data_IF_535097017351
#
_entry.id   IF_535097017351
#
_cell.length_a   1.000
_cell.length_b   1.000
_cell.length_c   1.000
_cell.angle_alpha   90.00
_cell.angle_beta   90.00
_cell.angle_gamma   90.00
#
_symmetry.space_group_name_H-M   'P 1'
#
loop_
_entity.id
_entity.type
_entity.pdbx_description
1 polymer ?
#
# COMPACT_ATOMS: atom_id res chain seq x y z
N UNK A 1 18.85 16.44 -18.07
CA UNK A 1 18.91 16.54 -16.69
C UNK A 1 17.70 16.85 -16.12
N UNK A 2 16.58 17.10 -16.25
CA UNK A 2 15.09 17.10 -15.46
C UNK A 2 14.86 15.36 -15.32
N UNK A 3 15.03 14.69 -15.87
CA UNK A 3 14.93 13.06 -15.96
C UNK A 3 15.21 12.48 -14.62
N UNK A 4 16.50 12.76 -14.42
CA UNK A 4 17.29 12.07 -13.16
C UNK A 4 17.16 12.50 -12.09
N UNK A 5 16.34 13.78 -11.61
CA UNK A 5 15.94 14.03 -10.44
C UNK A 5 14.09 13.82 -10.26
N UNK A 6 13.79 13.49 -11.65
CA UNK A 6 12.54 13.15 -11.43
C UNK A 6 12.10 11.63 -11.16
N UNK A 7 12.98 10.81 -11.81
CA UNK A 7 13.39 8.97 -11.46
C UNK A 7 13.68 9.52 -10.05
N UNK A 8 14.81 10.35 -9.32
CA UNK A 8 15.11 9.38 -7.90
C UNK A 8 13.83 10.58 -6.96
N UNK A 9 13.36 10.85 -7.35
CA UNK A 9 12.01 11.30 -6.28
C UNK A 9 10.97 10.18 -6.39
N UNK A 10 11.33 9.24 -8.03
CA UNK A 10 10.05 8.48 -7.71
C UNK A 10 10.40 7.20 -6.87
N UNK A 11 11.41 6.82 -7.26
CA UNK A 11 12.35 5.73 -6.69
C UNK A 11 12.27 6.09 -5.14
N UNK A 12 12.59 7.11 -4.65
CA UNK A 12 12.05 7.79 -2.89
C UNK A 12 11.02 7.93 -2.90
N UNK A 13 10.01 8.41 -3.47
CA UNK A 13 8.31 7.82 -3.14
C UNK A 13 7.96 5.90 -2.95
N UNK A 14 8.60 5.58 -3.73
CA UNK A 14 8.27 4.00 -3.89
C UNK A 14 8.62 3.59 -2.79
N UNK A 15 10.21 3.90 -2.42
CA UNK A 15 11.03 2.95 -1.29
C UNK A 15 10.39 3.11 -0.10
N UNK A 16 9.36 4.92 0.31
CA UNK A 16 8.85 5.14 1.50
C UNK A 16 7.34 4.72 1.47
N UNK A 17 6.65 4.23 0.46
CA UNK A 17 5.60 3.37 -0.06
C UNK A 17 5.73 2.13 0.17
N UNK A 18 6.78 1.27 -0.02
CA UNK A 18 6.90 0.18 0.29
C UNK A 18 7.73 -0.45 1.77
N UNK A 19 7.96 0.69 2.23
CA UNK A 19 8.97 0.31 3.36
C UNK A 19 7.50 0.63 4.65
N UNK A 20 6.66 1.42 4.77
CA UNK A 20 5.64 1.94 5.19
C UNK A 20 4.74 0.82 6.10
N UNK A 21 4.95 0.60 8.10
CA UNK A 21 4.61 0.34 8.39
C UNK A 21 3.38 -0.30 8.76
N UNK A 22 2.36 1.05 8.64
CA UNK A 22 0.90 1.24 8.90
C UNK A 22 0.15 2.32 7.60
N UNK A 23 -1.14 2.57 7.32
CA UNK A 23 -1.80 3.08 6.12
C UNK A 23 -2.93 3.10 7.29
N UNK A 24 -3.32 4.39 7.37
CA UNK A 24 -4.70 4.94 7.46
C UNK A 24 -5.26 4.64 6.28
N UNK A 25 -7.29 4.75 6.25
CA UNK A 25 -8.01 4.82 5.11
C UNK A 25 -7.77 5.95 3.66
N UNK A 26 -7.32 6.94 4.33
CA UNK A 26 -6.85 7.78 3.36
C UNK A 26 -5.74 7.18 2.55
N UNK A 27 -4.50 6.96 3.06
CA UNK A 27 -3.62 6.61 2.36
C UNK A 27 -3.51 5.32 1.77
N UNK A 28 -4.60 4.07 2.87
CA UNK A 28 -4.82 3.17 1.51
C UNK A 28 -5.09 2.91 0.42
N UNK A 29 -6.47 4.15 0.90
CA UNK A 29 -6.60 4.30 -0.72
C UNK A 29 -5.95 4.67 -2.11
N UNK A 30 -4.69 5.49 -1.24
CA UNK A 30 -3.55 5.98 -1.87
C UNK A 30 -3.20 5.08 -2.97
N UNK A 31 -2.59 4.25 -2.04
CA UNK A 31 -1.63 3.05 -2.34
C UNK A 31 -2.36 2.01 -3.09
N UNK A 32 -3.17 1.17 -2.97
CA UNK A 32 -4.15 0.35 -2.95
C UNK A 32 -5.55 0.26 -3.56
N UNK A 33 -5.46 -0.24 -4.54
CA UNK A 33 -7.35 -1.08 -4.89
C UNK A 33 -7.78 -2.04 -3.79
N UNK A 34 -8.69 -2.00 -2.81
CA UNK A 34 -9.14 -2.51 -2.46
C UNK A 34 -10.36 -3.41 -3.10
N UNK A 35 -9.97 -4.82 -3.03
CA UNK A 35 -11.21 -5.63 -3.55
C UNK A 35 -12.06 -6.29 -2.64
N UNK A 36 -11.84 -7.27 -1.96
CA UNK A 36 -12.81 -7.47 -0.84
C UNK A 36 -12.33 -7.02 0.69
N UNK A 37 -12.85 -7.39 1.82
CA UNK A 37 -13.06 -7.20 3.35
C UNK A 37 -13.29 -9.10 3.35
N UNK A 38 -12.39 -9.56 4.76
CA UNK A 38 -13.12 -11.10 5.04
C UNK A 38 -12.24 -11.69 6.04
N UNK A 39 -12.50 -12.16 7.39
CA UNK A 39 -12.04 -11.77 8.84
C UNK A 39 -10.97 -11.02 9.00
N UNK A 40 -10.82 -9.81 9.44
CA UNK A 40 -9.86 -9.05 9.71
C UNK A 40 -8.87 -8.57 8.79
N UNK A 41 -9.19 -9.08 7.75
CA UNK A 41 -7.99 -8.95 6.51
C UNK A 41 -8.92 -7.90 5.24
N UNK A 42 -8.40 -7.40 4.55
CA UNK A 42 -8.67 -6.98 3.39
C UNK A 42 -7.33 -7.43 2.27
N UNK A 43 -8.86 -7.69 1.25
CA UNK A 43 -7.47 -7.93 -0.21
C UNK A 43 -7.32 -6.62 -0.96
N UNK A 44 -6.19 -6.66 -1.63
CA UNK A 44 -5.77 -5.51 -2.06
C UNK A 44 -5.16 -5.69 -3.47
N UNK A 45 -4.93 -4.48 -4.11
CA UNK A 45 -3.86 -4.67 -5.33
C UNK A 45 -3.84 -2.84 -5.17
N UNK A 46 -1.91 -3.81 -5.37
CA UNK A 46 -1.00 -2.42 -4.82
C UNK A 46 -0.78 -1.57 -6.27
N UNK A 47 -0.99 -0.06 -6.55
CA UNK A 47 -0.93 1.01 -7.42
C UNK A 47 -0.20 0.49 -8.03
N UNK A 48 1.55 1.01 -7.53
CA UNK A 48 2.39 1.41 -8.80
C UNK A 48 2.91 0.08 -9.20
N UNK A 49 2.58 -1.10 -9.18
CA UNK A 49 3.34 -2.60 -9.19
C UNK A 49 2.43 -3.31 -9.92
N UNK A 50 1.22 -3.32 -9.29
CA UNK A 50 -0.03 -4.04 -9.78
C UNK A 50 -0.52 -5.20 -8.60
N UNK A 51 0.84 -5.49 -7.37
CA UNK A 51 0.64 -6.70 -6.50
C UNK A 51 -0.05 -6.49 -5.76
N UNK A 52 -0.91 -7.77 -6.10
CA UNK A 52 -1.94 -8.09 -5.36
C UNK A 52 -1.63 -8.95 -3.88
N UNK A 53 -2.27 -8.56 -3.00
CA UNK A 53 -1.76 -9.41 -1.56
C UNK A 53 -3.08 -8.87 -0.62
N UNK A 54 -2.80 -9.28 0.64
CA UNK A 54 -3.31 -8.97 1.97
C UNK A 54 -2.84 -8.27 2.99
N UNK A 55 -3.68 -7.32 3.66
CA UNK A 55 -3.66 -6.81 5.04
C UNK A 55 -4.49 -6.95 6.09
N UNK A 56 -3.80 -7.43 7.35
CA UNK A 56 -4.73 -7.06 8.39
C UNK A 56 -5.55 -5.74 8.73
N UNK A 57 -6.44 -5.60 9.04
CA UNK A 57 -6.45 -4.37 9.63
C UNK A 57 -7.43 -4.06 11.39
N UNK A 58 -7.21 -2.99 12.14
CA UNK A 58 -8.05 -2.73 13.29
C UNK A 58 -9.07 -1.98 13.15
N UNK A 59 -10.30 -2.27 14.09
CA UNK A 59 -11.44 -1.40 13.54
C UNK A 59 -11.87 0.00 14.35
N UNK A 60 -10.88 0.24 15.20
CA UNK A 60 -11.53 1.79 15.99
C UNK A 60 -9.79 2.01 16.45
N UNK A 61 -8.63 2.94 16.48
CA UNK A 61 -9.43 3.47 14.62
C UNK A 61 -9.06 2.71 13.51
N UNK A 62 -9.44 2.75 12.62
CA UNK A 62 -8.92 1.68 10.99
C UNK A 62 -7.51 2.19 10.52
N UNK A 63 -7.13 1.01 11.00
CA UNK A 63 -5.75 0.83 10.77
C UNK A 63 -5.53 -0.56 10.01
N UNK A 64 -4.74 -0.03 8.56
CA UNK A 64 -4.46 -1.48 8.18
C UNK A 64 -2.74 -1.64 8.11
N UNK A 65 -2.09 -2.54 8.20
CA UNK A 65 -0.93 -3.28 8.43
C UNK A 65 -0.01 -4.63 8.29
N UNK A 66 0.64 -5.13 8.21
CA UNK A 66 1.19 -6.10 7.86
C UNK A 66 0.66 -7.11 6.15
N UNK A 67 1.04 -5.67 5.25
CA UNK A 67 0.63 -6.20 3.59
C UNK A 67 2.13 -7.47 3.49
N UNK A 68 0.96 -8.72 2.64
CA UNK A 68 1.27 -9.75 2.31
C UNK A 68 1.37 -9.80 0.88
N UNK A 69 2.26 -9.67 0.15
CA UNK A 69 1.91 -10.01 -1.68
C UNK A 69 1.45 -11.31 -1.75
N UNK A 70 0.96 -11.73 -2.77
CA UNK A 70 0.28 -13.19 -3.17
C UNK A 70 1.10 -12.91 -4.33
N UNK A 71 1.67 -14.66 -5.03
CA UNK A 71 1.92 -14.74 -6.40
C UNK A 71 1.28 -14.77 -7.38
#
# INVERSE_FOLDING_TARGET
MLTNEMEKAFEMEKNYKLNRPEWNTKELQEDFEVISFSYGMVSVVRKFDGQKGFMDFNHSPRVYFNFIATD
#
